data_IF_012105959260
#
_entry.id   IF_012105959260
#
_cell.length_a   1.000
_cell.length_b   1.000
_cell.length_c   1.000
_cell.angle_alpha   90.00
_cell.angle_beta   90.00
_cell.angle_gamma   90.00
#
_symmetry.space_group_name_H-M   'P 1'
#
loop_
_entity.id
_entity.type
_entity.pdbx_description
1 polymer ?
#
# COMPACT_ATOMS: atom_id res chain seq x y z
N UNK A 1 -52.06 -25.10 -31.81
CA UNK A 1 -52.97 -24.14 -30.95
C UNK A 1 -52.81 -24.35 -29.95
N UNK A 2 -52.40 -23.11 -29.14
CA UNK A 2 -52.51 -22.99 -27.37
C UNK A 2 -51.27 -21.47 -27.00
N UNK A 3 -51.35 -21.06 -27.14
CA UNK A 3 -52.38 -20.05 -26.11
C UNK A 3 -51.01 -19.19 -25.49
N UNK A 4 -51.03 -17.99 -25.90
CA UNK A 4 -49.95 -17.09 -24.92
C UNK A 4 -50.60 -16.65 -23.97
N UNK A 5 -49.92 -16.40 -22.80
CA UNK A 5 -50.36 -15.87 -21.43
C UNK A 5 -49.56 -14.96 -20.86
N UNK A 6 -50.28 -13.62 -21.32
CA UNK A 6 -49.34 -12.54 -20.93
C UNK A 6 -49.90 -12.55 -19.40
N UNK A 7 -48.40 -11.99 -18.83
CA UNK A 7 -48.59 -12.20 -17.38
C UNK A 7 -47.83 -10.38 -17.16
N UNK A 8 -48.63 -9.50 -16.55
CA UNK A 8 -48.64 -8.09 -16.78
C UNK A 8 -47.45 -7.69 -15.61
N UNK A 9 -46.45 -6.33 -15.98
CA UNK A 9 -45.75 -5.81 -15.28
C UNK A 9 -46.57 -4.43 -14.14
N UNK A 10 -45.73 -4.67 -12.81
CA UNK A 10 -46.04 -3.85 -12.07
C UNK A 10 -45.63 -2.51 -11.92
N UNK A 11 -46.21 -1.13 -11.72
CA UNK A 11 -45.08 -0.20 -11.43
C UNK A 11 -45.11 -0.22 -10.36
N UNK A 12 -43.16 0.13 -10.31
CA UNK A 12 -42.05 0.67 -8.88
C UNK A 12 -42.68 2.02 -8.87
N UNK A 13 -43.37 2.22 -7.38
CA UNK A 13 -43.18 3.62 -7.40
C UNK A 13 -41.70 4.31 -6.57
N UNK A 14 -41.52 5.31 -6.75
CA UNK A 14 -40.29 6.04 -6.14
C UNK A 14 -40.30 6.59 -4.77
N UNK A 15 -39.46 5.79 -3.91
CA UNK A 15 -39.26 6.11 -2.70
C UNK A 15 -38.69 7.25 -2.16
N UNK A 16 -39.44 8.02 -1.58
CA UNK A 16 -38.61 9.57 -1.07
C UNK A 16 -36.97 9.46 -0.35
N UNK A 17 -36.58 10.35 -1.10
CA UNK A 17 -35.13 10.97 -0.33
C UNK A 17 -34.94 11.59 0.63
N UNK A 18 -34.92 10.93 2.11
CA UNK A 18 -34.53 11.62 3.74
C UNK A 18 -33.05 11.99 3.67
N UNK A 19 -32.94 13.60 3.41
CA UNK A 19 -32.19 14.25 3.70
C UNK A 19 -31.71 14.49 4.72
N UNK A 20 -31.04 13.98 5.65
CA UNK A 20 -30.55 14.26 7.53
C UNK A 20 -29.65 15.44 7.51
N UNK A 21 -29.97 16.38 7.51
CA UNK A 21 -29.07 17.25 7.73
C UNK A 21 -28.47 17.58 9.11
N UNK A 22 -27.36 16.94 9.88
CA UNK A 22 -26.88 17.31 10.82
C UNK A 22 -26.39 18.84 11.23
N UNK A 23 -26.77 19.80 12.19
CA UNK A 23 -26.31 20.54 12.23
C UNK A 23 -25.51 20.68 13.43
N UNK A 24 -24.37 20.40 13.72
CA UNK A 24 -23.38 20.34 14.80
C UNK A 24 -21.93 20.43 13.98
N UNK A 25 -21.61 21.97 13.28
CA UNK A 25 -20.22 22.17 13.19
C UNK A 25 -20.15 23.04 14.11
N UNK A 26 -19.26 22.62 15.08
CA UNK A 26 -18.46 23.24 16.24
C UNK A 26 -17.56 23.96 15.54
N UNK A 27 -17.47 24.83 15.56
CA UNK A 27 -16.37 26.28 14.96
C UNK A 27 -15.25 25.71 16.28
N UNK A 28 -13.91 25.13 16.04
CA UNK A 28 -12.38 25.18 16.42
C UNK A 28 -11.58 26.18 16.19
N UNK A 29 -11.43 27.48 17.03
CA UNK A 29 -11.01 27.91 16.73
C UNK A 29 -9.12 27.74 16.97
N UNK A 30 -8.68 28.63 16.11
CA UNK A 30 -7.27 28.60 15.96
C UNK A 30 -6.02 28.70 17.48
N UNK A 31 -5.34 27.87 17.66
CA UNK A 31 -4.29 28.44 19.03
C UNK A 31 -3.24 29.22 18.75
N UNK A 32 -3.01 30.13 18.65
CA UNK A 32 -2.26 31.33 18.64
C UNK A 32 -0.97 30.76 19.46
N UNK A 33 -0.13 30.48 18.36
CA UNK A 33 1.08 30.18 19.28
C UNK A 33 2.06 31.17 19.31
N UNK A 34 2.07 31.51 20.75
CA UNK A 34 2.72 32.59 21.15
C UNK A 34 4.64 32.46 20.69
N UNK A 35 4.89 33.41 20.71
CA UNK A 35 6.51 33.24 20.32
C UNK A 35 7.03 33.32 21.60
N UNK A 36 7.90 32.98 21.96
CA UNK A 36 8.73 32.71 23.52
C UNK A 36 10.04 33.90 22.45
N UNK A 37 10.26 35.07 22.75
CA UNK A 37 11.40 35.52 22.36
C UNK A 37 12.31 35.06 23.63
N UNK A 38 13.45 34.57 23.96
CA UNK A 38 13.94 34.69 25.08
C UNK A 38 15.52 35.48 24.72
N UNK A 39 15.83 36.80 25.31
CA UNK A 39 16.71 37.91 25.41
C UNK A 39 17.17 37.21 26.64
N UNK A 40 18.59 37.01 25.85
CA UNK A 40 19.75 36.07 27.08
C UNK A 40 20.63 37.17 26.31
N UNK A 41 21.54 37.96 27.90
CA UNK A 41 22.29 38.90 27.65
C UNK A 41 23.78 38.42 27.29
N UNK A 42 24.68 39.31 26.36
CA UNK A 42 25.84 38.96 25.42
C UNK A 42 26.70 38.64 26.31
N UNK A 43 27.16 37.53 26.42
CA UNK A 43 28.74 37.76 27.40
C UNK A 43 29.35 37.70 26.11
N UNK A 44 30.78 38.28 26.79
CA UNK A 44 31.95 39.08 25.63
C UNK A 44 32.37 37.31 25.58
N UNK A 45 32.73 36.86 24.08
CA UNK A 45 33.81 35.74 24.00
C UNK A 45 35.05 36.44 23.59
N UNK A 46 36.09 36.69 24.74
CA UNK A 46 37.34 36.89 24.61
C UNK A 46 38.00 36.52 23.37
N UNK A 47 38.73 36.90 22.53
CA UNK A 47 39.60 36.80 21.45
C UNK A 47 40.55 36.02 22.18
N UNK A 48 40.73 34.59 21.85
CA UNK A 48 41.86 33.56 22.20
C UNK A 48 42.38 33.36 20.74
N UNK A 49 43.50 33.99 20.38
CA UNK A 49 44.32 33.33 18.97
C UNK A 49 45.46 32.24 19.05
N UNK A 50 44.74 31.36 19.89
CA UNK A 50 45.42 30.02 19.60
C UNK A 50 45.51 29.05 18.48
N UNK A 51 46.52 29.65 17.43
CA UNK A 51 47.09 28.38 16.66
C UNK A 51 45.99 27.14 16.47
N UNK A 52 45.37 26.93 15.64
CA UNK A 52 44.46 26.13 14.63
C UNK A 52 45.17 25.37 14.10
N UNK A 53 46.43 24.76 14.19
CA UNK A 53 46.57 23.25 13.69
C UNK A 53 45.62 22.35 12.71
N UNK A 54 45.05 23.11 11.73
CA UNK A 54 44.54 22.25 10.94
C UNK A 54 45.25 20.88 10.75
N UNK A 55 44.39 20.01 11.80
CA UNK A 55 45.14 18.07 10.98
C UNK A 55 43.86 17.91 10.01
N UNK A 56 44.55 17.36 8.93
CA UNK A 56 43.77 16.91 7.78
C UNK A 56 42.53 15.76 8.49
N UNK A 57 41.75 16.21 8.01
CA UNK A 57 40.82 14.87 8.08
C UNK A 57 41.13 13.66 7.70
N UNK A 58 41.02 12.52 8.18
CA UNK A 58 41.16 10.92 7.26
C UNK A 58 40.40 11.43 5.86
N UNK A 59 40.89 11.41 4.80
CA UNK A 59 39.44 11.06 3.76
C UNK A 59 39.20 9.42 3.45
N UNK A 60 38.32 9.32 4.13
CA UNK A 60 37.27 8.16 4.22
C UNK A 60 36.84 7.70 2.90
N UNK A 61 37.72 7.02 2.07
CA UNK A 61 36.82 6.55 0.92
C UNK A 61 36.02 5.70 0.81
N UNK A 62 34.90 6.27 0.85
CA UNK A 62 33.53 5.73 0.99
C UNK A 62 33.40 4.64 -0.44
N UNK A 63 34.03 3.50 -0.33
CA UNK A 63 33.72 2.85 -0.86
C UNK A 63 32.50 2.39 -0.68
N UNK A 64 31.47 2.61 -1.86
CA UNK A 64 30.40 2.25 -2.03
C UNK A 64 30.29 0.59 -2.17
N UNK A 65 29.96 0.09 -0.89
CA UNK A 65 29.56 -1.61 -1.29
C UNK A 65 28.47 -1.48 -1.91
N UNK A 66 28.18 -1.56 -3.14
CA UNK A 66 26.97 -1.79 -4.19
C UNK A 66 26.68 -2.98 -4.11
N UNK A 67 25.38 -3.65 -2.78
CA UNK A 67 25.19 -4.77 -2.64
C UNK A 67 24.92 -4.99 -4.19
N UNK A 68 24.75 -6.26 -4.00
CA UNK A 68 24.81 -6.85 -5.54
C UNK A 68 23.14 -6.99 -5.82
N UNK A 69 22.61 -6.38 -6.68
CA UNK A 69 21.75 -6.11 -7.66
C UNK A 69 20.99 -7.42 -7.40
N UNK A 70 19.54 -7.31 -6.76
CA UNK A 70 18.93 -9.08 -6.93
C UNK A 70 18.46 -9.24 -8.10
N UNK A 71 19.47 -10.65 -8.48
CA UNK A 71 19.70 -10.90 -9.65
C UNK A 71 17.93 -11.84 -9.99
N UNK A 72 17.38 -11.20 -11.54
CA UNK A 72 15.99 -12.09 -11.50
C UNK A 72 15.80 -13.63 -11.54
N UNK A 73 15.77 -14.39 -10.10
CA UNK A 73 16.22 -15.92 -10.83
C UNK A 73 15.04 -16.46 -10.60
N UNK A 74 14.42 -17.00 -11.55
CA UNK A 74 13.26 -17.39 -11.75
C UNK A 74 13.63 -19.16 -11.40
N UNK A 75 12.66 -19.45 -10.06
CA UNK A 75 12.56 -20.82 -9.83
C UNK A 75 11.68 -21.89 -10.46
N UNK A 76 12.06 -22.91 -10.89
CA UNK A 76 10.98 -23.94 -11.48
C UNK A 76 10.46 -25.09 -10.29
N UNK A 77 9.07 -24.54 -10.22
CA UNK A 77 8.08 -25.37 -9.79
C UNK A 77 7.31 -24.15 -8.89
N UNK A 78 7.86 -23.03 -9.20
CA UNK A 78 7.33 -21.51 -7.77
C UNK A 78 6.04 -21.17 -8.74
N UNK A 79 4.76 -21.23 -8.64
CA UNK A 79 3.97 -20.78 -9.21
C UNK A 79 3.54 -19.55 -9.84
N UNK A 80 4.35 -18.42 -8.87
CA UNK A 80 4.58 -16.79 -8.71
C UNK A 80 5.60 -16.26 -9.74
N UNK A 81 6.57 -17.21 -9.09
CA UNK A 81 7.97 -17.54 -10.58
C UNK A 81 7.14 -17.30 -11.71
N UNK A 82 6.29 -17.90 -11.99
CA UNK A 82 5.77 -18.41 -13.85
C UNK A 82 4.98 -17.25 -13.72
N UNK A 83 4.10 -16.70 -13.58
CA UNK A 83 3.65 -15.14 -13.29
C UNK A 83 2.37 -15.42 -14.66
N UNK A 84 1.39 -16.83 -14.37
CA UNK A 84 0.56 -16.48 -15.33
C UNK A 84 -0.74 -16.15 -15.44
N UNK A 85 -0.84 -15.59 -16.23
CA UNK A 85 -2.16 -14.54 -15.96
C UNK A 85 -3.91 -15.17 -16.41
N UNK A 86 -3.62 -16.09 -15.28
CA UNK A 86 -4.97 -16.96 -15.20
C UNK A 86 -5.84 -16.34 -14.67
N UNK A 87 -5.92 -15.43 -13.50
CA UNK A 87 -6.70 -13.78 -13.25
C UNK A 87 -6.73 -12.58 -13.41
N UNK A 88 -7.48 -11.59 -13.37
CA UNK A 88 -7.25 -10.25 -14.10
C UNK A 88 -6.13 -9.64 -13.14
N UNK A 89 -5.37 -8.69 -13.94
CA UNK A 89 -4.28 -7.66 -13.38
C UNK A 89 -4.37 -6.59 -13.76
N UNK A 90 -3.94 -5.73 -12.84
CA UNK A 90 -4.34 -4.68 -12.22
C UNK A 90 -3.03 -3.77 -11.79
N UNK A 91 -2.04 -4.05 -12.24
CA UNK A 91 -0.39 -3.85 -12.26
C UNK A 91 0.60 -4.32 -12.48
N UNK A 92 1.96 -4.10 -13.53
CA UNK A 92 2.72 -4.75 -13.38
C UNK A 92 3.89 -3.51 -14.02
N UNK A 93 4.55 -4.01 -13.13
CA UNK A 93 6.64 -2.99 -13.37
C UNK A 93 7.60 -3.23 -13.02
N UNK A 94 8.87 -3.48 -13.47
CA UNK A 94 10.16 -4.24 -13.41
C UNK A 94 9.80 -4.82 -11.48
N UNK A 95 9.46 -4.66 -10.56
CA UNK A 95 9.96 -4.63 -9.01
C UNK A 95 8.95 -5.69 -9.06
N UNK A 96 7.45 -5.21 -8.90
CA UNK A 96 5.98 -6.31 -9.21
C UNK A 96 5.28 -6.46 -9.84
N UNK A 97 3.80 -7.36 -9.91
CA UNK A 97 2.95 -7.54 -10.16
C UNK A 97 1.57 -7.62 -9.06
N UNK A 98 1.00 -6.70 -9.44
CA UNK A 98 -0.68 -7.40 -9.08
C UNK A 98 -2.17 -7.50 -9.51
N UNK A 99 -2.46 -8.83 -8.77
CA UNK A 99 -3.23 -9.69 -9.84
C UNK A 99 -4.51 -9.99 -8.63
N UNK A 100 -5.74 -10.49 -9.11
CA UNK A 100 -6.69 -10.92 -8.58
C UNK A 100 -6.02 -12.69 -7.70
N UNK A 101 -6.15 -12.60 -6.78
CA UNK A 101 -5.72 -14.04 -6.27
C UNK A 101 -6.74 -15.01 -6.31
N UNK A 102 -6.55 -16.23 -7.19
CA UNK A 102 -7.21 -16.81 -7.29
C UNK A 102 -8.27 -18.24 -6.52
N UNK A 103 -7.44 -17.98 -5.18
CA UNK A 103 -8.28 -18.32 -3.91
C UNK A 103 -9.22 -17.75 -3.36
N UNK A 104 -8.64 -16.42 -2.97
CA UNK A 104 -9.13 -15.59 -2.39
C UNK A 104 -10.06 -14.55 -2.97
N UNK A 105 -9.75 -14.32 -4.06
CA UNK A 105 -10.72 -13.49 -4.85
C UNK A 105 -10.51 -11.87 -4.36
N UNK A 106 -9.25 -11.58 -3.75
CA UNK A 106 -8.80 -10.41 -3.09
C UNK A 106 -7.50 -9.90 -4.31
N UNK A 107 -7.13 -8.51 -4.25
CA UNK A 107 -5.91 -8.19 -5.09
C UNK A 107 -4.61 -8.29 -4.55
N UNK A 108 -3.77 -9.40 -4.73
CA UNK A 108 -2.71 -9.82 -4.27
C UNK A 108 -1.30 -9.10 -4.78
N UNK A 109 -0.35 -8.45 -4.45
CA UNK A 109 1.33 -8.06 -4.87
C UNK A 109 1.83 -9.19 -5.02
N UNK A 110 2.62 -9.43 -5.81
CA UNK A 110 4.02 -10.56 -5.93
C UNK A 110 5.00 -9.76 -6.58
N UNK A 111 5.92 -10.03 -5.44
CA UNK A 111 7.72 -9.95 -5.96
C UNK A 111 8.14 -10.55 -6.89
N UNK A 112 8.44 -9.48 -8.38
CA UNK A 112 9.14 -10.69 -9.26
C UNK A 112 10.49 -10.99 -8.97
N UNK A 113 10.90 -10.79 -8.17
CA UNK A 113 12.45 -12.26 -7.77
C UNK A 113 12.09 -12.95 -6.60
N UNK A 114 12.82 -14.59 -7.04
CA UNK A 114 12.16 -14.96 -6.11
C UNK A 114 13.20 -15.05 -4.47
N UNK A 115 12.14 -15.05 -3.34
CA UNK A 115 12.74 -15.33 -2.13
C UNK A 115 11.25 -14.58 -1.03
N UNK A 116 12.15 -14.52 -0.20
CA UNK A 116 10.99 -13.81 1.25
C UNK A 116 11.15 -12.51 1.80
N UNK A 117 12.35 -11.44 1.45
CA UNK A 117 12.78 -10.76 2.05
C UNK A 117 13.23 -9.94 0.68
N UNK A 118 12.03 -8.67 0.35
CA UNK A 118 12.42 -7.87 -0.53
C UNK A 118 13.31 -7.03 0.60
N UNK A 119 14.08 -5.99 -0.83
CA UNK A 119 14.08 -4.93 0.00
C UNK A 119 13.22 -3.81 0.46
N UNK A 120 13.46 -2.98 1.24
CA UNK A 120 12.64 -2.00 2.24
C UNK A 120 12.18 -1.18 1.03
N UNK A 121 12.69 -0.72 -0.06
CA UNK A 121 12.04 0.19 -1.59
C UNK A 121 11.30 -0.51 -2.17
N UNK A 122 11.40 -1.90 -2.20
CA UNK A 122 10.69 -2.67 -2.78
C UNK A 122 9.28 -3.30 -2.22
N UNK A 123 9.65 -3.36 -0.95
CA UNK A 123 8.52 -3.93 -0.06
C UNK A 123 7.87 -2.78 0.16
N UNK A 124 7.89 -1.59 0.22
CA UNK A 124 7.24 -0.06 0.21
C UNK A 124 6.30 0.65 -0.81
N UNK A 125 7.36 0.15 -2.37
CA UNK A 125 6.37 0.70 -3.32
C UNK A 125 5.50 -0.58 -3.81
N UNK A 126 5.84 -1.73 -3.29
CA UNK A 126 4.96 -3.12 -3.43
C UNK A 126 3.55 -2.68 -2.55
N UNK A 127 3.31 -2.32 -1.39
CA UNK A 127 2.51 -2.36 -0.41
C UNK A 127 1.32 -0.44 -0.84
N UNK A 128 2.32 0.13 -1.37
CA UNK A 128 1.83 1.49 -2.06
C UNK A 128 0.93 0.61 -3.29
N UNK A 129 1.69 -0.10 -4.19
CA UNK A 129 0.57 -0.05 -5.36
C UNK A 129 -0.86 -1.29 -4.80
N UNK A 130 -0.66 -2.01 -4.09
CA UNK A 130 -1.48 -3.06 -3.22
C UNK A 130 -2.19 -2.03 -2.89
N UNK A 131 -2.22 -1.15 -2.11
CA UNK A 131 -3.21 -0.32 -1.39
C UNK A 131 -3.60 0.41 -2.19
N UNK A 132 -3.59 1.39 -3.19
CA UNK A 132 -4.02 2.31 -4.17
C UNK A 132 -4.89 1.32 -4.89
N UNK A 133 -4.77 -0.27 -5.04
CA UNK A 133 -6.03 -0.74 -6.29
C UNK A 133 -6.44 -1.41 -4.99
N UNK A 134 -6.46 -1.96 -4.10
CA UNK A 134 -7.22 -2.62 -3.25
C UNK A 134 -8.39 -1.66 -2.45
N UNK A 135 -8.10 -0.86 -1.96
CA UNK A 135 -8.76 0.27 -1.69
C UNK A 135 -9.94 1.30 -2.64
N UNK A 136 -9.51 1.30 -4.28
CA UNK A 136 -10.22 1.33 -5.06
C UNK A 136 -11.38 0.34 -4.95
N UNK A 137 -11.08 -0.89 -5.32
CA UNK A 137 -11.99 -2.01 -4.98
C UNK A 137 -12.74 -2.48 -4.13
N UNK A 138 -12.39 -2.58 -2.41
CA UNK A 138 -12.44 -2.86 -1.51
C UNK A 138 -12.65 -2.17 -0.25
N UNK A 139 -12.96 -0.63 -0.75
CA UNK A 139 -12.81 0.66 0.31
C UNK A 139 -11.34 0.31 1.50
N UNK A 140 -11.94 0.28 2.64
CA UNK A 140 -10.73 0.35 3.39
C UNK A 140 -10.19 -0.95 3.51
N UNK A 141 -9.30 -0.95 3.68
CA UNK A 141 -8.05 -2.64 3.43
C UNK A 141 -6.93 -2.51 4.64
N UNK A 142 -6.31 -4.02 4.73
CA UNK A 142 -5.50 -3.80 5.66
C UNK A 142 -4.53 -5.34 4.95
N UNK A 143 -3.16 -4.91 4.43
CA UNK A 143 -2.37 -5.83 3.93
C UNK A 143 -2.17 -6.62 4.78
N UNK A 144 -2.26 -8.21 4.44
CA UNK A 144 -2.01 -9.52 4.89
C UNK A 144 -0.49 -10.42 4.40
N UNK A 145 0.47 -9.86 4.28
CA UNK A 145 1.83 -10.55 4.37
C UNK A 145 1.84 -11.98 5.12
N UNK A 146 1.34 -12.74 5.06
CA UNK A 146 1.26 -14.02 5.59
C UNK A 146 0.77 -15.06 4.67
N UNK A 147 2.11 -15.71 3.98
CA UNK A 147 2.55 -16.83 2.60
C UNK A 147 2.25 -17.85 3.11
N UNK A 148 1.16 -18.21 3.23
CA UNK A 148 0.83 -19.45 3.58
C UNK A 148 0.76 -20.46 2.48
N UNK A 149 0.39 -20.55 1.40
CA UNK A 149 0.84 -20.99 0.36
C UNK A 149 1.69 -21.65 -0.46
N UNK A 150 2.60 -20.38 -0.43
CA UNK A 150 3.59 -20.70 -1.20
C UNK A 150 5.01 -19.79 -0.73
N UNK A 151 5.28 -20.43 0.77
CA UNK A 151 6.05 -19.52 1.97
C UNK A 151 7.46 -18.99 1.58
N UNK A 152 8.26 -19.84 0.28
CA UNK A 152 9.33 -19.49 -0.07
C UNK A 152 9.10 -17.89 -1.38
N UNK A 153 8.62 -17.49 -1.80
CA UNK A 153 7.99 -16.42 -2.76
C UNK A 153 7.22 -14.94 -1.87
N UNK A 154 8.08 -14.16 -1.75
CA UNK A 154 7.06 -13.02 -1.19
C UNK A 154 6.04 -12.72 -2.32
N UNK A 155 4.52 -12.47 -1.25
CA UNK A 155 3.54 -11.91 -1.81
C UNK A 155 2.64 -11.76 -0.45
N UNK A 156 1.70 -10.75 -0.74
CA UNK A 156 0.82 -10.13 0.44
C UNK A 156 -0.28 -9.51 -0.33
N UNK A 157 -1.44 -9.47 0.14
CA UNK A 157 -2.81 -9.51 -0.01
C UNK A 157 -3.33 -8.24 0.42
N UNK A 158 -4.30 -7.50 -0.33
CA UNK A 158 -5.19 -6.37 0.15
C UNK A 158 -6.36 -7.09 1.27
N UNK A 159 -6.85 -7.03 1.76
CA UNK A 159 -7.69 -7.40 2.74
C UNK A 159 -9.07 -6.77 3.18
N UNK A 160 -10.23 -6.49 2.90
CA UNK A 160 -11.38 -5.76 3.26
C UNK A 160 -11.07 -5.63 5.14
N UNK A 161 -10.97 -4.12 5.70
CA UNK A 161 -11.75 -4.51 6.90
C UNK A 161 -12.65 -4.76 7.57
N UNK A 162 -12.91 -5.35 8.37
CA UNK A 162 -14.32 -6.07 9.29
C UNK A 162 -14.85 -6.76 8.34
N UNK A 163 -14.20 -7.48 7.69
CA UNK A 163 -14.63 -9.04 6.96
C UNK A 163 -14.46 -9.77 7.82
N UNK A 164 -15.94 -10.52 7.82
CA UNK A 164 -15.85 -12.03 8.59
C UNK A 164 -14.95 -12.92 7.83
N UNK A 165 -13.94 -13.25 8.64
CA UNK A 165 -12.89 -14.03 7.64
C UNK A 165 -12.47 -14.35 6.93
N UNK A 166 -12.65 -12.98 6.58
CA UNK A 166 -11.15 -12.10 5.13
C UNK A 166 -11.39 -13.25 3.61
N UNK A 167 -12.50 -14.24 3.47
CA UNK A 167 -12.67 -14.30 2.12
C UNK A 167 -13.38 -13.51 1.31
N UNK A 168 -12.74 -12.92 0.24
CA UNK A 168 -13.29 -11.77 -0.75
C UNK A 168 -14.95 -12.02 -0.72
N UNK A 169 -15.39 -11.24 -0.38
CA UNK A 169 -16.68 -11.12 -1.36
C UNK A 169 -16.77 -11.41 -2.69
N UNK A 170 -17.39 -12.61 -2.94
CA UNK A 170 -17.30 -12.94 -4.49
C UNK A 170 -18.49 -11.90 -5.21
N UNK A 171 -17.75 -11.21 -6.04
CA UNK A 171 -18.55 -9.95 -6.89
C UNK A 171 -19.32 -10.77 -7.54
N UNK A 172 -20.75 -10.86 -7.45
CA UNK A 172 -21.93 -11.62 -8.52
C UNK A 172 -21.41 -10.98 -9.99
N UNK A 173 -21.37 -12.43 -10.67
CA UNK A 173 -21.17 -12.50 -12.27
C UNK A 173 -21.79 -11.34 -12.88
N UNK A 174 -21.10 -10.43 -13.97
CA UNK A 174 -21.76 -9.29 -14.44
C UNK A 174 -22.67 -9.91 -15.90
#
# INVERSE_FOLDING_TARGET
MVGREDIGAAPLSPSASGVNQDPSLRHTTPRTIRSVTRTGPADAIRDNPASLTRHPLPVYSQVAVTAPEPSFVKVDGCDLCRAARITPWYHEDDICWVAECDVCDVPMVVWRFHGTEPPTEHLTHMHERLREIATRQLGEIYVDDHMRNIPDHYHAHGRPKGGFFGHGLRRPAS
#
